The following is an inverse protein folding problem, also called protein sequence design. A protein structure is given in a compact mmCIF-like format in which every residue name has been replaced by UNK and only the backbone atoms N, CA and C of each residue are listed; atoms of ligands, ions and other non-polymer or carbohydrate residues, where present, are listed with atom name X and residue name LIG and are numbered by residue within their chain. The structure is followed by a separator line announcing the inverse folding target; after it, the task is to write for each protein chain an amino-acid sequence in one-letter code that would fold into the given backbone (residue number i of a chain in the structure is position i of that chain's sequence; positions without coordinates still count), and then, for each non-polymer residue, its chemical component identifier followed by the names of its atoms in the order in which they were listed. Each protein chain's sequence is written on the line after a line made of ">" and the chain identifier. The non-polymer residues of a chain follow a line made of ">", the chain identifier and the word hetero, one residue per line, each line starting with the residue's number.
data_IF_705447935865
#
_entry.id   IF_705447935865
#
_cell.length_a   1.000
_cell.length_b   1.000
_cell.length_c   1.000
_cell.angle_alpha   90.00
_cell.angle_beta   90.00
_cell.angle_gamma   90.00
#
_symmetry.space_group_name_H-M   'P 1'
#
loop_
_entity.id
_entity.type
_entity.pdbx_description
1 polymer ?
#
# COMPACT_ATOMS: atom_id res chain seq x y z
N UNK A 1 -5.99 -8.17 -12.58
CA UNK A 1 -7.85 -7.71 -12.82
C UNK A 1 -8.02 -8.92 -13.72
N UNK A 2 -7.25 -9.93 -14.51
CA UNK A 2 -7.80 -11.36 -15.17
C UNK A 2 -7.69 -12.07 -14.56
N UNK A 3 -6.78 -12.27 -13.40
CA UNK A 3 -7.04 -13.68 -12.19
C UNK A 3 -8.65 -12.95 -10.74
N UNK A 4 -8.70 -12.00 -11.15
CA UNK A 4 -10.16 -12.10 -10.38
C UNK A 4 -11.49 -12.87 -11.24
N UNK A 5 -11.34 -12.07 -12.57
CA UNK A 5 -12.14 -12.43 -13.38
C UNK A 5 -12.08 -14.01 -13.21
N UNK A 6 -11.21 -14.58 -13.49
CA UNK A 6 -10.70 -16.19 -13.67
C UNK A 6 -11.30 -16.76 -12.42
N UNK A 7 -11.37 -16.02 -11.17
CA UNK A 7 -11.86 -16.64 -9.35
C UNK A 7 -13.35 -16.26 -9.66
N UNK A 8 -13.40 -15.25 -10.18
CA UNK A 8 -15.33 -15.25 -10.23
C UNK A 8 -15.66 -16.30 -11.01
N UNK A 9 -15.34 -16.26 -12.48
CA UNK A 9 -15.99 -17.08 -13.49
C UNK A 9 -16.09 -19.06 -12.71
N UNK A 10 -14.83 -19.28 -12.26
CA UNK A 10 -14.99 -20.89 -10.87
C UNK A 10 -15.78 -20.59 -10.07
N UNK A 11 -16.01 -19.65 -8.96
CA UNK A 11 -17.35 -19.59 -8.26
C UNK A 11 -18.42 -19.43 -9.04
N UNK A 12 -18.78 -19.09 -10.01
CA UNK A 12 -19.98 -19.24 -10.51
C UNK A 12 -20.34 -20.49 -11.88
N UNK A 13 -19.67 -21.45 -11.91
CA UNK A 13 -18.93 -22.71 -12.71
C UNK A 13 -20.43 -23.26 -12.10
N UNK A 14 -20.29 -23.66 -10.46
CA UNK A 14 -21.36 -24.98 -10.24
C UNK A 14 -22.79 -24.03 -10.09
N UNK A 15 -22.76 -22.86 -10.34
CA UNK A 15 -24.27 -22.35 -10.44
C UNK A 15 -24.97 -22.81 -11.80
N UNK A 16 -24.12 -22.52 -12.68
CA UNK A 16 -24.87 -23.48 -14.27
C UNK A 16 -24.66 -24.84 -14.13
N UNK A 17 -23.97 -25.30 -13.32
CA UNK A 17 -24.49 -26.73 -13.84
C UNK A 17 -25.62 -27.42 -13.10
N UNK A 18 -26.17 -26.36 -11.66
CA UNK A 18 -27.14 -26.66 -11.27
C UNK A 18 -28.67 -26.24 -11.80
N UNK A 19 -28.59 -25.68 -12.81
CA UNK A 19 -30.01 -25.31 -13.60
C UNK A 19 -30.42 -26.92 -14.18
N UNK A 20 -29.61 -27.55 -14.89
CA UNK A 20 -29.32 -29.32 -15.64
C UNK A 20 -28.94 -29.79 -14.96
N UNK A 21 -29.44 -30.24 -13.88
CA UNK A 21 -28.99 -31.73 -12.58
C UNK A 21 -27.83 -33.28 -13.36
N UNK A 22 -26.87 -32.79 -14.27
CA UNK A 22 -26.57 -34.29 -14.79
C UNK A 22 -25.10 -34.52 -13.84
N UNK A 23 -25.36 -35.20 -12.98
CA UNK A 23 -24.14 -36.08 -12.31
C UNK A 23 -22.86 -35.90 -13.33
N UNK A 24 -22.53 -36.36 -14.22
CA UNK A 24 -21.63 -36.74 -15.51
C UNK A 24 -20.99 -35.46 -15.69
N UNK A 25 -21.95 -34.21 -15.64
CA UNK A 25 -21.23 -32.81 -15.71
C UNK A 25 -20.63 -31.98 -14.92
N UNK A 26 -21.24 -32.21 -13.70
CA UNK A 26 -20.85 -31.38 -12.36
C UNK A 26 -19.70 -31.99 -12.33
N UNK A 27 -19.44 -33.60 -12.48
CA UNK A 27 -18.30 -34.06 -12.09
C UNK A 27 -17.19 -33.77 -12.87
N UNK A 28 -17.05 -33.54 -14.12
CA UNK A 28 -16.57 -33.00 -15.15
C UNK A 28 -15.46 -31.35 -14.67
N UNK A 29 -16.63 -30.83 -14.29
CA UNK A 29 -16.46 -29.00 -13.80
C UNK A 29 -15.45 -29.17 -13.03
N UNK A 30 -15.95 -30.07 -11.65
CA UNK A 30 -14.99 -30.55 -10.19
C UNK A 30 -13.97 -30.30 -10.89
N UNK A 31 -13.69 -31.75 -11.46
CA UNK A 31 -12.70 -32.37 -11.72
C UNK A 31 -11.63 -31.05 -12.68
N UNK A 32 -12.04 -30.75 -13.41
CA UNK A 32 -11.58 -29.60 -14.18
C UNK A 32 -11.13 -28.52 -13.06
N UNK A 33 -12.03 -27.66 -12.48
CA UNK A 33 -11.75 -26.81 -11.26
C UNK A 33 -9.92 -27.16 -10.74
N UNK A 34 -10.39 -29.04 -10.30
CA UNK A 34 -9.49 -29.19 -9.04
C UNK A 34 -8.42 -29.76 -9.82
N UNK A 35 -8.24 -29.84 -11.10
CA UNK A 35 -7.08 -29.85 -12.33
C UNK A 35 -6.06 -27.89 -12.58
N UNK A 36 -7.09 -27.27 -12.60
CA UNK A 36 -6.61 -26.29 -12.60
C UNK A 36 -5.54 -25.30 -11.44
N UNK A 37 -6.29 -25.92 -10.06
CA UNK A 37 -5.67 -25.82 -8.99
C UNK A 37 -5.04 -26.02 -9.02
N UNK A 38 -4.18 -27.44 -9.37
CA UNK A 38 -3.33 -27.83 -8.77
C UNK A 38 -2.05 -27.52 -9.79
N UNK A 39 -2.93 -27.72 -11.26
CA UNK A 39 -1.39 -26.81 -11.97
C UNK A 39 -0.79 -25.39 -11.32
N UNK A 40 -1.98 -24.80 -10.83
CA UNK A 40 -1.30 -23.35 -10.82
C UNK A 40 -0.87 -23.34 -8.72
N UNK A 41 -1.12 -24.13 -8.23
CA UNK A 41 -0.35 -24.53 -6.79
C UNK A 41 1.05 -25.32 -7.25
N UNK A 42 1.28 -26.00 -7.89
CA UNK A 42 2.67 -26.85 -8.47
C UNK A 42 3.44 -25.32 -9.09
N UNK A 43 2.83 -25.01 -10.14
CA UNK A 43 3.28 -23.81 -10.96
C UNK A 43 4.38 -22.83 -10.07
N UNK A 44 2.70 -22.20 -8.72
CA UNK A 44 3.66 -21.46 -7.78
C UNK A 44 4.74 -21.65 -7.09
N UNK A 45 4.32 -22.98 -6.40
CA UNK A 45 5.49 -24.04 -5.58
C UNK A 45 6.96 -24.15 -6.74
N UNK A 46 6.77 -24.06 -8.14
CA UNK A 46 8.16 -24.39 -9.00
C UNK A 46 9.02 -22.93 -8.66
N UNK A 47 8.25 -22.19 -9.07
CA UNK A 47 8.53 -20.59 -8.91
C UNK A 47 9.06 -19.96 -7.92
N UNK A 48 8.50 -20.38 -6.50
CA UNK A 48 9.26 -20.28 -5.34
C UNK A 48 10.81 -20.67 -4.94
N UNK A 49 10.21 -22.22 -5.37
CA UNK A 49 11.60 -23.11 -5.24
C UNK A 49 12.97 -22.78 -6.31
N UNK A 50 12.49 -22.13 -7.21
CA UNK A 50 13.47 -21.81 -8.09
C UNK A 50 14.34 -20.46 -8.08
N UNK A 51 13.12 -19.23 -7.60
CA UNK A 51 13.70 -18.17 -7.11
C UNK A 51 14.71 -18.31 -5.77
N UNK A 52 16.44 -18.49 -6.29
CA UNK A 52 16.72 -18.57 -5.08
C UNK A 52 17.13 -16.69 -5.17
N UNK A 53 16.41 -16.19 -3.59
CA UNK A 53 16.31 -14.89 -3.31
C UNK A 53 17.35 -14.83 -2.61
N UNK A 54 17.90 -14.23 -3.75
CA UNK A 54 19.61 -13.01 -3.10
C UNK A 54 19.50 -12.43 -1.98
N UNK A 55 19.31 -13.24 -0.11
CA UNK A 55 19.79 -11.95 0.45
C UNK A 55 20.36 -10.80 0.34
N UNK A 56 20.32 -9.39 0.66
CA UNK A 56 21.34 -8.63 0.20
C UNK A 56 21.98 -8.53 1.83
N UNK A 57 23.34 -8.77 2.11
CA UNK A 57 24.03 -8.85 3.20
C UNK A 57 23.68 -7.04 3.98
N UNK A 58 23.66 -7.25 5.11
CA UNK A 58 23.42 -5.95 5.78
C UNK A 58 22.20 -4.97 4.96
N UNK A 59 21.09 -5.49 4.42
CA UNK A 59 19.82 -4.98 4.24
C UNK A 59 19.24 -4.97 5.05
N UNK A 60 18.03 -4.24 5.66
CA UNK A 60 16.75 -4.88 6.02
C UNK A 60 15.39 -4.23 5.67
N UNK A 61 14.69 -4.65 6.09
CA UNK A 61 13.29 -3.43 5.29
C UNK A 61 11.89 -3.92 6.66
N UNK A 62 11.79 -3.23 6.98
CA UNK A 62 10.85 -2.79 8.48
C UNK A 62 9.57 -2.60 8.09
N UNK A 63 8.82 -3.02 7.98
CA UNK A 63 7.38 -2.77 7.96
C UNK A 63 6.10 -2.52 9.20
N UNK A 64 5.90 -0.86 8.96
CA UNK A 64 5.22 -0.67 10.42
C UNK A 64 3.72 -0.74 10.41
N UNK A 65 3.27 -1.43 11.30
CA UNK A 65 1.71 -1.19 11.24
C UNK A 65 1.06 -0.75 12.74
N UNK A 66 0.91 0.77 12.68
CA UNK A 66 0.31 1.31 13.61
C UNK A 66 -0.88 1.10 14.58
N UNK A 67 -1.60 0.44 13.69
CA UNK A 67 -3.26 -0.18 13.87
C UNK A 67 -3.73 1.33 14.85
N UNK A 68 -3.83 2.33 14.38
CA UNK A 68 -4.33 3.79 14.08
C UNK A 68 -5.73 3.94 13.95
N UNK A 69 -6.65 4.38 14.76
CA UNK A 69 -7.72 4.79 14.26
C UNK A 69 -7.69 6.37 13.25
N UNK A 70 -8.45 6.08 12.30
CA UNK A 70 -8.71 6.95 11.07
C UNK A 70 -8.54 8.37 11.75
N UNK A 71 -9.87 8.18 13.02
CA UNK A 71 -10.03 9.50 13.71
C UNK A 71 -9.05 10.51 14.50
N UNK A 72 -8.17 9.55 14.86
CA UNK A 72 -7.00 10.02 15.69
C UNK A 72 -6.12 11.41 14.88
N UNK A 73 -5.88 10.39 13.22
CA UNK A 73 -5.07 11.53 12.35
C UNK A 73 -5.90 12.52 11.67
N UNK A 74 -7.04 13.11 12.15
CA UNK A 74 -7.76 14.50 11.64
C UNK A 74 -7.57 15.36 12.40
N UNK A 75 -7.03 14.99 13.61
CA UNK A 75 -6.84 16.37 14.40
C UNK A 75 -5.58 16.68 14.15
N UNK A 76 -5.67 17.92 13.34
CA UNK A 76 -4.51 18.68 13.29
C UNK A 76 -2.94 18.79 14.58
N UNK A 77 -3.18 18.79 15.51
CA UNK A 77 -2.54 18.71 16.52
C UNK A 77 -2.06 17.55 16.57
N UNK A 78 -2.18 16.32 16.18
CA UNK A 78 -1.26 15.44 16.72
C UNK A 78 -0.73 14.75 15.38
N UNK A 79 -0.19 15.39 14.60
CA UNK A 79 0.65 14.80 13.57
C UNK A 79 2.21 14.32 14.25
N UNK A 80 2.53 15.66 14.80
CA UNK A 80 3.99 15.17 15.38
C UNK A 80 4.03 14.39 16.09
N UNK A 81 2.96 13.98 17.36
CA UNK A 81 2.67 12.79 18.16
C UNK A 81 2.86 11.46 17.61
N UNK A 82 1.98 11.64 16.30
CA UNK A 82 1.91 10.03 15.31
C UNK A 82 3.04 9.89 14.91
N UNK A 83 4.21 11.03 14.05
CA UNK A 83 5.08 10.98 14.19
C UNK A 83 6.37 9.89 14.59
N UNK A 84 6.14 10.87 16.31
CA UNK A 84 7.01 10.33 17.68
C UNK A 84 6.28 8.78 17.30
N UNK A 85 5.40 8.55 17.65
CA UNK A 85 4.72 7.05 18.07
C UNK A 85 5.07 5.98 17.09
N UNK A 86 5.64 6.48 15.32
CA UNK A 86 5.96 5.74 14.74
C UNK A 86 7.40 5.51 14.67
N UNK A 87 8.50 6.47 15.39
CA UNK A 87 9.68 6.30 15.48
C UNK A 87 9.70 5.21 16.60
N UNK A 88 9.16 5.80 17.78
CA UNK A 88 9.04 4.74 18.91
C UNK A 88 9.21 2.84 18.69
N UNK A 89 8.12 3.31 17.37
CA UNK A 89 7.73 1.79 16.54
C UNK A 89 8.86 1.08 15.81
N UNK A 90 8.97 1.73 15.31
CA UNK A 90 10.52 1.45 14.12
C UNK A 90 11.88 1.48 14.93
N UNK A 91 11.74 1.84 15.80
CA UNK A 91 12.86 1.43 16.93
C UNK A 91 14.56 1.28 16.34
N UNK A 92 14.26 2.90 15.76
CA UNK A 92 15.62 2.81 14.83
C UNK A 92 17.23 2.81 15.53
N UNK A 93 17.43 2.68 16.75
CA UNK A 93 18.37 2.58 17.59
C UNK A 93 19.21 1.15 17.98
N UNK A 94 17.73 0.41 17.12
CA UNK A 94 18.44 -1.16 17.22
C UNK A 94 19.04 -1.74 15.71
N UNK A 95 19.23 -0.62 14.65
CA UNK A 95 19.41 -0.87 13.42
C UNK A 95 20.77 -0.13 13.44
N UNK A 96 21.20 0.40 14.00
CA UNK A 96 22.39 1.72 13.90
C UNK A 96 23.53 1.78 12.44
N UNK A 97 23.86 0.36 12.68
CA UNK A 97 25.20 -0.48 11.50
C UNK A 97 24.24 -1.10 10.64
N UNK A 98 22.93 -0.95 10.73
CA UNK A 98 22.72 -2.08 9.25
C UNK A 98 21.88 -0.73 8.38
N UNK A 99 22.28 -1.13 7.18
CA UNK A 99 21.08 -0.72 6.08
C UNK A 99 19.97 -1.19 6.26
N UNK A 100 18.83 0.39 6.94
CA UNK A 100 17.40 -0.16 6.71
C UNK A 100 16.62 0.89 6.31
N UNK A 101 15.71 0.30 5.42
CA UNK A 101 14.43 0.69 4.86
C UNK A 101 13.28 0.72 5.62
N UNK A 102 12.90 2.01 5.98
CA UNK A 102 11.47 1.31 6.76
C UNK A 102 10.36 1.89 6.20
N UNK A 103 9.49 0.91 6.15
CA UNK A 103 7.91 1.39 5.34
C UNK A 103 7.17 1.92 6.57
N UNK A 104 6.66 3.05 6.29
CA UNK A 104 5.67 3.65 7.13
C UNK A 104 3.91 3.66 6.54
N UNK A 105 3.44 3.43 6.85
CA UNK A 105 1.60 3.85 6.17
C UNK A 105 1.51 4.35 5.37
N UNK A 106 0.24 4.87 4.51
CA UNK A 106 0.11 5.79 3.70
C UNK A 106 -0.98 7.06 4.65
N UNK A 107 -0.76 8.49 4.24
CA UNK A 107 -1.82 9.06 4.60
C UNK A 107 -0.91 9.76 6.43
N UNK A 108 0.52 9.88 6.26
CA UNK A 108 1.01 10.16 8.16
C UNK A 108 1.26 11.49 8.08
N UNK A 109 1.61 11.89 6.87
CA UNK A 109 2.54 13.39 6.60
C UNK A 109 1.49 14.21 5.82
N UNK A 110 0.37 15.26 6.12
CA UNK A 110 -0.62 15.93 5.38
C UNK A 110 0.11 16.91 4.48
N UNK A 111 1.51 17.40 4.74
CA UNK A 111 1.99 17.89 3.81
C UNK A 111 3.72 18.01 4.33
N UNK A 112 4.98 17.70 3.47
CA UNK A 112 6.24 17.64 3.73
C UNK A 112 6.59 18.69 3.55
N UNK A 113 6.51 20.01 2.74
CA UNK A 113 6.89 21.46 2.99
C UNK A 113 6.87 21.60 4.57
N UNK A 114 6.19 21.59 5.58
CA UNK A 114 6.23 21.86 6.55
C UNK A 114 7.32 20.64 7.25
N UNK A 115 7.85 20.30 6.64
CA UNK A 115 8.95 19.01 7.10
C UNK A 115 10.34 19.76 7.63
N UNK A 116 10.27 21.09 7.88
CA UNK A 116 11.24 21.60 9.43
C UNK A 116 10.72 21.27 10.82
N UNK A 117 9.97 21.31 10.67
CA UNK A 117 9.69 20.43 12.14
C UNK A 117 9.74 19.12 12.20
N UNK A 118 10.51 18.21 11.33
CA UNK A 118 10.32 16.70 11.16
C UNK A 118 11.83 16.58 11.29
N UNK A 119 12.79 17.44 10.84
CA UNK A 119 13.63 17.67 10.42
C UNK A 119 15.08 16.89 11.32
N UNK A 120 14.93 17.62 12.54
CA UNK A 120 15.32 17.68 14.24
C UNK A 120 14.80 16.10 14.86
N UNK A 121 13.38 15.82 14.70
CA UNK A 121 13.54 14.36 14.99
C UNK A 121 13.79 13.13 14.19
N UNK A 122 14.08 13.06 13.15
CA UNK A 122 14.71 12.51 11.99
C UNK A 122 16.29 12.28 11.81
N UNK A 123 16.57 13.52 12.49
CA UNK A 123 18.03 13.33 12.77
C UNK A 123 18.69 12.78 13.91
N UNK A 124 17.77 13.45 15.05
CA UNK A 124 17.99 12.55 16.32
C UNK A 124 18.12 11.10 16.56
N UNK A 125 16.83 10.32 15.61
CA UNK A 125 16.68 9.04 16.20
C UNK A 125 17.07 8.04 14.78
N UNK A 126 17.18 8.46 13.60
CA UNK A 126 17.81 7.99 12.61
C UNK A 126 19.19 7.95 12.08
N UNK A 127 19.63 6.90 11.71
CA UNK A 127 21.11 6.99 11.39
C UNK A 127 21.07 7.15 9.51
N UNK A 128 22.51 7.61 9.39
CA UNK A 128 22.46 7.98 8.06
C UNK A 128 22.08 6.43 6.94
N UNK A 129 22.13 5.35 7.57
CA UNK A 129 22.34 4.23 6.77
C UNK A 129 20.97 3.64 7.05
N UNK A 130 19.58 4.73 6.92
CA UNK A 130 18.27 4.25 7.21
C UNK A 130 17.71 5.13 6.09
N UNK A 131 16.81 4.80 5.62
CA UNK A 131 15.63 5.15 4.70
C UNK A 131 13.92 5.06 5.24
N UNK A 132 13.68 6.24 4.94
CA UNK A 132 12.46 5.88 5.50
C UNK A 132 11.23 6.03 4.29
N UNK A 133 10.30 5.17 3.95
CA UNK A 133 9.27 4.84 2.85
C UNK A 133 7.59 5.64 3.46
N UNK A 134 7.03 6.41 3.04
CA UNK A 134 5.74 6.86 3.42
C UNK A 134 5.20 6.93 2.25
N UNK A 135 3.75 6.94 2.51
CA UNK A 135 2.74 7.85 1.69
C UNK A 135 2.47 9.01 1.93
N UNK A 136 2.35 10.43 1.23
CA UNK A 136 2.01 11.88 1.62
C UNK A 136 1.84 12.51 0.89
N UNK A 137 0.77 13.48 1.10
CA UNK A 137 0.66 14.74 0.26
C UNK A 137 1.76 15.26 -0.28
N UNK A 138 1.76 15.62 -1.73
CA UNK A 138 3.13 16.33 -1.99
C UNK A 138 2.37 17.58 -2.58
N UNK A 139 2.79 18.73 -2.74
CA UNK A 139 2.21 20.33 -3.72
C UNK A 139 3.30 20.61 -4.00
N UNK A 140 2.60 21.00 -5.56
CA UNK A 140 3.50 21.52 -6.69
C UNK A 140 2.72 22.55 -7.43
N UNK A 141 3.29 23.86 -6.94
CA UNK A 141 2.13 24.93 -7.18
C UNK A 141 0.40 25.02 -6.45
N UNK A 142 -0.71 24.89 -7.86
CA UNK A 142 -2.19 24.55 -6.98
C UNK A 142 -2.29 23.20 -7.31
N UNK A 143 -1.00 22.22 -7.26
CA UNK A 143 -1.76 20.85 -7.34
C UNK A 143 -1.04 20.17 -6.44
N UNK A 144 -2.33 19.35 -5.92
CA UNK A 144 -1.74 18.22 -4.75
C UNK A 144 -1.61 16.40 -5.52
N UNK A 145 -0.57 16.35 -5.25
CA UNK A 145 -0.60 14.77 -5.26
C UNK A 145 -0.54 13.78 -4.04
N UNK A 146 -1.26 12.36 -4.32
CA UNK A 146 -1.37 11.22 -3.40
C UNK A 146 0.40 10.86 -3.77
N UNK A 147 1.23 10.70 -2.91
CA UNK A 147 2.48 10.54 -3.28
C UNK A 147 3.56 9.76 -2.64
N UNK A 148 3.72 8.57 -2.87
CA UNK A 148 5.09 7.41 -2.17
C UNK A 148 6.49 8.54 -2.31
N UNK A 149 6.78 8.59 -1.24
CA UNK A 149 7.89 9.18 -1.15
C UNK A 149 9.25 8.63 -0.11
N UNK A 150 10.30 8.82 -0.41
CA UNK A 150 11.37 8.22 -0.17
C UNK A 150 12.53 9.57 0.77
N UNK A 151 12.53 9.01 1.85
CA UNK A 151 12.99 10.18 2.44
C UNK A 151 14.90 9.29 3.28
N UNK A 152 15.28 10.61 3.34
CA UNK A 152 16.51 10.12 4.13
C UNK A 152 16.19 10.33 5.81
N UNK A 153 17.47 10.13 6.29
CA UNK A 153 17.77 10.64 8.17
C UNK A 153 17.40 12.15 8.59
N UNK A 154 17.83 12.90 7.46
CA UNK A 154 17.24 14.52 7.58
C UNK A 154 16.19 14.84 7.04
N UNK A 155 14.83 13.61 6.76
CA UNK A 155 13.65 14.06 6.33
C UNK A 155 13.77 14.51 4.90
N UNK A 156 14.86 14.76 4.39
CA UNK A 156 14.71 14.82 3.02
C UNK A 156 14.38 14.04 1.89
N UNK A 157 13.65 14.75 1.12
CA UNK A 157 13.08 13.87 -0.07
C UNK A 157 14.33 13.53 -1.15
N UNK A 158 14.79 12.03 -1.35
CA UNK A 158 15.25 11.19 -2.02
C UNK A 158 14.80 10.61 -3.06
N UNK A 159 13.39 10.76 -3.50
CA UNK A 159 12.88 10.07 -4.42
C UNK A 159 11.43 10.62 -4.26
N UNK A 160 10.19 10.62 -5.09
CA UNK A 160 8.86 10.42 -4.83
C UNK A 160 8.32 10.09 -6.07
N UNK A 161 6.92 9.47 -5.67
CA UNK A 161 5.79 8.80 -6.96
C UNK A 161 4.90 8.94 -6.74
N UNK A 162 4.21 10.20 -7.90
CA UNK A 162 2.46 10.16 -7.92
C UNK A 162 2.05 9.22 -7.77
N UNK A 163 1.27 9.08 -7.38
CA UNK A 163 -0.26 8.26 -8.01
C UNK A 163 -0.95 8.44 -9.41
N UNK A 164 -0.88 7.32 -10.06
CA UNK A 164 -0.88 8.04 -11.51
C UNK A 164 -2.68 7.14 -11.63
N UNK A 165 -3.44 6.31 -10.50
CA UNK A 165 -4.03 5.52 -10.89
C UNK A 165 -4.93 6.24 -9.38
N UNK A 166 -5.78 7.41 -9.69
CA UNK A 166 -6.11 7.72 -8.19
C UNK A 166 -7.83 6.20 -8.40
N UNK A 167 -8.56 6.72 -7.41
CA UNK A 167 -9.32 5.68 -6.83
C UNK A 167 -10.83 6.67 -7.14
N UNK A 168 -11.76 6.45 -8.50
CA UNK A 168 -12.87 6.74 -8.19
C UNK A 168 -14.04 7.34 -6.96
N UNK A 169 -14.32 8.52 -7.16
CA UNK A 169 -14.99 8.97 -6.12
C UNK A 169 -14.66 8.69 -5.01
N UNK A 170 -13.39 8.34 -4.38
CA UNK A 170 -12.54 8.83 -3.12
C UNK A 170 -11.22 10.12 -3.53
N UNK A 171 -10.68 9.79 -4.57
CA UNK A 171 -9.52 10.65 -4.90
C UNK A 171 -10.19 11.74 -5.92
N UNK A 172 -10.91 11.13 -6.80
CA UNK A 172 -11.21 11.66 -7.93
C UNK A 172 -12.82 11.42 -8.10
N UNK A 173 -13.40 12.64 -8.95
CA UNK A 173 -15.15 12.66 -9.06
C UNK A 173 -14.89 12.49 -10.53
N UNK A 174 -15.36 11.14 -11.05
CA UNK A 174 -15.60 10.53 -12.52
C UNK A 174 -16.55 11.79 -13.07
N UNK A 175 -16.13 12.43 -14.28
CA UNK A 175 -17.77 12.99 -14.57
C UNK A 175 -18.17 14.27 -13.75
N UNK A 176 -17.13 14.94 -13.48
CA UNK A 176 -17.21 15.73 -12.27
C UNK A 176 -18.45 17.16 -12.85
N UNK A 177 -17.81 17.55 -13.78
CA UNK A 177 -19.06 18.47 -14.44
C UNK A 177 -20.81 17.92 -14.58
N UNK A 178 -20.74 16.81 -14.72
CA UNK A 178 -22.23 16.28 -14.49
C UNK A 178 -22.54 16.07 -13.79
N UNK A 179 -21.77 15.38 -12.57
CA UNK A 179 -22.26 15.35 -11.27
C UNK A 179 -22.10 16.39 -9.94
N UNK A 180 -21.69 17.79 -10.56
CA UNK A 180 -21.66 19.29 -9.78
C UNK A 180 -23.12 19.46 -9.86
N UNK A 181 -23.98 19.46 -11.35
CA UNK A 181 -25.35 19.54 -11.15
C UNK A 181 -26.46 19.19 -10.58
N UNK A 182 -25.82 17.75 -9.88
CA UNK A 182 -26.61 17.24 -8.71
C UNK A 182 -25.74 17.38 -7.55
N UNK A 183 -25.34 18.33 -6.95
CA UNK A 183 -24.65 18.74 -5.63
C UNK A 183 -23.73 17.44 -5.16
N UNK A 184 -23.83 16.78 -5.82
CA UNK A 184 -22.85 15.18 -4.77
C UNK A 184 -20.99 16.08 -5.21
N UNK A 185 -20.66 16.21 -3.34
CA UNK A 185 -19.39 17.04 -3.39
C UNK A 185 -18.61 15.34 -2.72
N UNK A 186 -17.54 16.06 -3.10
CA UNK A 186 -16.27 14.89 -3.34
C UNK A 186 -15.93 14.71 -1.71
N UNK A 187 -16.09 13.46 -1.32
CA UNK A 187 -15.95 12.54 -0.06
C UNK A 187 -14.12 12.75 -0.47
N UNK A 188 -13.39 13.71 0.20
CA UNK A 188 -12.42 14.18 0.91
C UNK A 188 -12.02 13.48 2.03
N UNK A 189 -11.53 12.79 2.09
CA UNK A 189 -10.67 12.37 3.29
C UNK A 189 -9.28 13.16 3.20
#
# INVERSE_FOLDING_TARGET
>A
YSFNLFTIFIFCLPFLVLKHFHYKKLFIVISSIAFILCVNFFFGQSTINNNNLKRIPNFKVVLLQPNQKIIDLTLANNEEQYVNRLINISKPKMYKDTQVLFVWPEGILSNLDNSKNYKKLFYDNFSNNHNIVLGSVRYEGNKFYNSLVLLNNQAEILSSYDKINLVPFGEIIPFYNLLETINLKKITF
#
